data_IF_143304092863
#
_entry.id   IF_143304092863
#
_cell.length_a   1.000
_cell.length_b   1.000
_cell.length_c   1.000
_cell.angle_alpha   90.00
_cell.angle_beta   90.00
_cell.angle_gamma   90.00
#
_symmetry.space_group_name_H-M   'P 1'
#
loop_
_entity.id
_entity.type
_entity.pdbx_description
1 polymer ?
#
# COMPACT_ATOMS: atom_id res chain seq x y z
N UNK A 1 -12.28 -24.88 21.80
CA UNK A 1 -12.52 -23.48 22.48
C UNK A 1 -11.05 -23.06 22.67
N UNK A 2 -10.66 -23.18 23.42
CA UNK A 2 -9.09 -22.73 23.80
C UNK A 2 -8.01 -22.59 22.56
N UNK A 3 -8.24 -24.28 22.18
CA UNK A 3 -7.19 -23.93 20.52
C UNK A 3 -7.38 -23.73 19.33
N UNK A 4 -8.41 -23.56 19.14
CA UNK A 4 -9.62 -22.82 18.12
C UNK A 4 -9.41 -21.32 18.63
N UNK A 5 -9.45 -20.40 19.50
CA UNK A 5 -8.96 -19.49 19.97
C UNK A 5 -7.70 -18.98 19.33
N UNK A 6 -6.70 -19.83 19.22
CA UNK A 6 -5.94 -19.64 18.66
C UNK A 6 -5.41 -19.25 17.28
N UNK A 7 -6.43 -19.37 16.68
CA UNK A 7 -6.42 -19.65 15.18
C UNK A 7 -6.99 -17.98 14.75
N UNK A 8 -7.83 -17.62 15.99
CA UNK A 8 -8.24 -16.25 15.55
C UNK A 8 -7.18 -14.99 15.18
N UNK A 9 -7.37 -14.02 14.88
CA UNK A 9 -6.57 -12.69 14.83
C UNK A 9 -7.05 -11.50 14.59
N UNK A 10 -6.72 -10.55 15.52
CA UNK A 10 -7.21 -9.49 15.89
C UNK A 10 -7.47 -8.94 14.92
N UNK A 11 -6.51 -8.15 14.01
CA UNK A 11 -6.97 -7.49 12.85
C UNK A 11 -8.12 -8.11 12.14
N UNK A 12 -8.95 -8.84 12.21
CA UNK A 12 -10.08 -9.55 11.57
C UNK A 12 -11.62 -8.93 12.19
N UNK A 13 -11.03 -8.49 13.72
CA UNK A 13 -12.37 -7.95 14.77
C UNK A 13 -12.10 -6.71 14.93
N UNK A 14 -13.27 -6.31 15.71
CA UNK A 14 -13.55 -4.83 16.28
C UNK A 14 -12.35 -5.02 17.43
N UNK A 15 -11.77 -3.63 17.76
CA UNK A 15 -10.86 -3.84 19.17
C UNK A 15 -11.61 -3.97 20.27
N UNK A 16 -13.04 -3.59 20.22
CA UNK A 16 -13.97 -3.51 21.16
C UNK A 16 -14.07 -5.17 21.59
N UNK A 17 -14.42 -5.81 20.58
CA UNK A 17 -15.05 -7.68 20.64
C UNK A 17 -14.15 -7.96 20.78
N UNK A 18 -13.17 -7.77 19.88
CA UNK A 18 -11.39 -8.57 20.17
C UNK A 18 -11.10 -8.74 21.74
N UNK A 19 -10.91 -7.15 22.78
CA UNK A 19 -10.40 -6.84 24.09
C UNK A 19 -11.49 -7.96 24.49
N UNK A 20 -13.11 -8.09 24.44
CA UNK A 20 -13.59 -8.55 25.54
C UNK A 20 -13.58 -10.16 25.19
N UNK A 21 -12.99 -10.80 24.24
CA UNK A 21 -12.38 -12.24 23.69
C UNK A 21 -10.99 -12.39 24.24
N UNK A 22 -10.16 -11.50 24.55
CA UNK A 22 -8.85 -11.68 25.04
C UNK A 22 -9.11 -11.87 26.48
N UNK A 23 -9.56 -11.34 27.04
CA UNK A 23 -10.09 -10.78 28.51
C UNK A 23 -10.53 -12.40 29.22
N UNK A 24 -11.51 -12.62 28.46
CA UNK A 24 -12.13 -14.15 29.05
C UNK A 24 -11.37 -15.63 28.36
N UNK A 25 -10.28 -15.47 27.21
CA UNK A 25 -9.53 -16.68 26.85
C UNK A 25 -8.52 -16.67 28.12
N UNK A 26 -8.29 -15.19 28.79
CA UNK A 26 -7.02 -15.00 30.07
C UNK A 26 -7.51 -15.44 31.40
N UNK A 27 -8.79 -15.13 31.52
CA UNK A 27 -9.41 -15.82 32.37
C UNK A 27 -9.69 -17.25 32.42
N UNK A 28 -10.20 -17.94 31.43
CA UNK A 28 -10.01 -19.30 31.05
C UNK A 28 -8.84 -20.03 31.64
N UNK A 29 -8.06 -19.80 30.86
CA UNK A 29 -6.38 -20.02 31.02
C UNK A 29 -5.91 -20.03 32.39
N UNK A 30 -6.28 -18.97 33.07
CA UNK A 30 -5.93 -18.84 35.02
C UNK A 30 -6.77 -19.98 35.64
N UNK A 31 -7.73 -20.33 35.33
CA UNK A 31 -9.10 -21.27 35.80
C UNK A 31 -8.52 -22.59 35.26
N UNK A 32 -8.07 -22.51 34.61
CA UNK A 32 -7.70 -23.92 34.49
C UNK A 32 -6.30 -24.50 34.70
N UNK A 33 -5.06 -22.82 35.18
CA UNK A 33 -4.07 -23.34 35.61
C UNK A 33 -4.59 -24.06 37.19
N UNK A 34 -5.24 -23.70 37.54
CA UNK A 34 -5.56 -23.59 39.76
C UNK A 34 -5.49 -24.95 39.56
N UNK A 35 -4.67 -25.44 40.64
CA UNK A 35 -5.02 -27.11 40.87
C UNK A 35 -6.62 -27.86 41.47
N UNK A 36 -6.93 -26.51 42.10
CA UNK A 36 -8.56 -27.07 42.73
C UNK A 36 -9.43 -26.14 41.72
N UNK A 37 -9.08 -26.14 40.90
CA UNK A 37 -10.09 -25.42 39.91
C UNK A 37 -11.96 -26.30 39.92
N UNK A 38 -12.87 -25.63 40.21
CA UNK A 38 -13.66 -26.50 40.83
C UNK A 38 -14.86 -26.47 38.98
N UNK A 39 -15.30 -27.90 38.73
CA UNK A 39 -16.16 -28.17 37.96
C UNK A 39 -17.01 -26.97 37.52
N UNK A 40 -17.72 -26.49 38.31
CA UNK A 40 -18.59 -24.94 37.93
C UNK A 40 -17.99 -24.33 36.93
N UNK A 41 -16.74 -23.69 38.08
CA UNK A 41 -16.10 -22.41 37.96
C UNK A 41 -15.20 -22.84 36.20
N UNK A 42 -15.23 -24.09 35.95
CA UNK A 42 -14.88 -24.54 34.40
C UNK A 42 -16.11 -24.26 33.66
N UNK A 43 -16.94 -24.71 33.68
CA UNK A 43 -18.34 -24.52 33.10
C UNK A 43 -18.58 -23.08 33.09
N UNK A 44 -18.88 -22.78 33.95
CA UNK A 44 -19.04 -21.53 34.09
C UNK A 44 -18.29 -20.14 33.15
N UNK A 45 -16.88 -20.36 33.26
CA UNK A 45 -15.53 -19.41 32.08
C UNK A 45 -16.00 -20.21 30.91
N UNK A 46 -16.37 -21.18 30.10
CA UNK A 46 -16.29 -22.01 29.09
C UNK A 46 -17.45 -21.22 28.33
N UNK A 47 -18.69 -21.41 29.11
CA UNK A 47 -19.67 -20.53 28.79
C UNK A 47 -19.54 -19.36 28.43
N UNK A 48 -18.86 -18.67 29.23
CA UNK A 48 -18.15 -17.04 28.70
C UNK A 48 -17.19 -16.68 27.87
N UNK A 49 -16.34 -17.99 27.80
CA UNK A 49 -15.72 -17.86 26.49
C UNK A 49 -16.75 -18.20 25.37
N UNK A 50 -17.20 -19.26 24.79
CA UNK A 50 -18.36 -19.31 24.18
C UNK A 50 -18.96 -18.10 23.61
N UNK A 51 -19.64 -17.21 24.75
CA UNK A 51 -20.36 -16.41 24.24
C UNK A 51 -19.32 -14.85 24.08
N UNK A 52 -18.12 -14.93 24.02
CA UNK A 52 -17.26 -14.04 23.92
C UNK A 52 -17.10 -14.32 22.32
N UNK A 53 -16.76 -15.47 22.18
CA UNK A 53 -16.17 -15.52 20.69
C UNK A 53 -17.55 -15.49 19.54
N UNK A 54 -19.01 -15.64 19.87
CA UNK A 54 -20.17 -15.56 19.47
C UNK A 54 -20.31 -13.88 19.25
N UNK A 55 -20.18 -13.22 20.43
CA UNK A 55 -19.82 -11.70 20.26
C UNK A 55 -18.65 -11.01 19.85
N UNK A 56 -17.96 -11.65 19.04
CA UNK A 56 -16.90 -11.14 18.01
C UNK A 56 -17.63 -10.89 17.23
N UNK A 57 -17.33 -9.45 16.63
CA UNK A 57 -18.09 -8.48 15.53
C UNK A 57 -16.66 -8.61 15.01
N UNK A 58 -16.82 -9.21 12.92
CA UNK A 58 -15.68 -8.81 12.84
C UNK A 58 -15.47 -7.49 12.24
N UNK A 59 -14.45 -6.86 11.99
CA UNK A 59 -14.40 -5.21 11.11
C UNK A 59 -15.04 -5.62 10.27
N UNK A 60 -16.02 -5.19 9.67
CA UNK A 60 -17.01 -4.85 8.73
C UNK A 60 -16.20 -4.01 7.57
N UNK A 61 -15.88 -4.94 6.78
CA UNK A 61 -15.60 -4.83 5.10
C UNK A 61 -14.59 -4.13 4.29
N UNK A 62 -13.74 -3.01 5.23
CA UNK A 62 -12.54 -2.45 4.76
C UNK A 62 -11.34 -3.27 4.69
N UNK A 63 -11.11 -4.62 4.48
CA UNK A 63 -10.24 -5.21 3.96
C UNK A 63 -9.28 -3.74 3.58
N UNK A 64 -8.07 -3.42 3.85
CA UNK A 64 -6.99 -2.20 3.34
C UNK A 64 -7.52 -2.79 1.66
N UNK A 65 -8.07 -1.49 1.19
CA UNK A 65 -7.97 -1.87 -0.85
C UNK A 65 -6.08 -1.61 -1.19
N UNK A 66 -6.09 -2.72 -1.72
CA UNK A 66 -4.67 -2.97 -1.94
C UNK A 66 -4.30 -2.19 -2.98
N UNK A 67 -3.98 -1.01 -2.82
CA UNK A 67 -3.49 0.02 -3.73
C UNK A 67 -2.40 -0.44 -4.36
N UNK A 68 -3.18 -0.47 -5.90
CA UNK A 68 -2.15 -0.99 -6.60
C UNK A 68 -1.17 -0.21 -7.19
N UNK A 69 0.30 -0.18 -6.84
CA UNK A 69 0.92 0.74 -7.06
C UNK A 69 2.36 -0.05 -8.36
N UNK A 70 1.78 -0.71 -9.20
CA UNK A 70 2.45 -2.07 -9.84
C UNK A 70 2.80 -0.31 -10.88
N UNK A 71 1.88 0.06 -11.80
CA UNK A 71 1.46 1.09 -12.73
C UNK A 71 2.85 2.27 -12.22
N UNK A 72 2.67 2.36 -11.26
CA UNK A 72 3.68 3.76 -10.79
C UNK A 72 4.68 3.56 -10.77
N UNK A 73 5.24 2.16 -10.22
CA UNK A 73 6.78 1.60 -10.70
C UNK A 73 7.29 1.48 -12.05
N UNK A 74 6.19 1.46 -12.65
CA UNK A 74 6.99 1.21 -14.15
C UNK A 74 6.97 2.73 -14.70
N UNK A 75 6.07 3.76 -14.75
CA UNK A 75 6.47 4.76 -14.64
C UNK A 75 7.53 5.67 -14.23
N UNK A 76 8.22 5.21 -13.02
CA UNK A 76 9.36 5.56 -11.92
C UNK A 76 10.85 5.30 -12.95
N UNK A 77 10.62 3.76 -13.60
CA UNK A 77 11.31 3.13 -13.83
C UNK A 77 11.58 3.76 -15.33
N UNK A 78 10.45 4.17 -16.21
CA UNK A 78 10.89 4.79 -17.50
C UNK A 78 11.64 6.20 -17.21
N UNK A 79 10.99 7.13 -16.16
CA UNK A 79 11.93 8.40 -15.82
C UNK A 79 13.13 8.42 -15.85
N UNK A 80 13.52 7.25 -15.09
CA UNK A 80 15.00 7.16 -14.43
C UNK A 80 15.67 6.38 -15.21
N UNK A 81 15.30 6.12 -16.63
CA UNK A 81 16.01 5.50 -17.76
C UNK A 81 16.25 6.50 -18.58
N UNK A 82 15.81 8.16 -18.26
CA UNK A 82 16.21 8.71 -19.40
C UNK A 82 17.53 9.68 -18.81
N UNK A 83 17.98 10.70 -19.75
CA UNK A 83 19.45 10.76 -19.36
C UNK A 83 19.20 12.08 -19.17
N UNK A 84 19.60 12.84 -18.41
CA UNK A 84 19.82 14.40 -18.29
C UNK A 84 19.87 14.87 -19.55
N UNK A 85 21.20 14.74 -19.75
CA UNK A 85 21.99 15.51 -21.18
C UNK A 85 21.05 15.93 -21.94
N UNK A 86 20.11 14.68 -22.47
CA UNK A 86 19.35 14.56 -23.85
C UNK A 86 18.63 15.74 -23.55
N UNK A 87 17.80 16.48 -22.13
CA UNK A 87 16.86 17.05 -22.38
C UNK A 87 17.21 18.79 -22.06
N UNK A 88 16.37 19.48 -22.31
CA UNK A 88 16.44 20.92 -21.64
C UNK A 88 16.39 20.98 -20.08
N UNK A 89 17.06 21.99 -19.23
CA UNK A 89 16.91 21.81 -17.87
C UNK A 89 15.89 22.73 -17.42
N UNK A 90 14.70 23.08 -17.86
CA UNK A 90 13.40 23.44 -17.59
C UNK A 90 12.48 22.04 -17.67
N UNK A 91 12.43 21.57 -18.56
CA UNK A 91 11.85 20.20 -18.33
C UNK A 91 12.39 18.80 -17.71
N UNK A 92 13.48 19.15 -17.58
CA UNK A 92 14.55 17.99 -17.10
C UNK A 92 14.37 18.63 -15.55
N UNK A 93 13.99 20.25 -14.87
CA UNK A 93 13.79 20.12 -13.28
C UNK A 93 12.37 19.38 -12.90
N UNK A 94 11.41 19.54 -14.26
CA UNK A 94 10.02 19.67 -14.43
C UNK A 94 9.40 17.89 -13.92
N UNK A 95 10.30 16.84 -14.72
CA UNK A 95 10.56 15.62 -14.53
C UNK A 95 10.87 14.93 -13.24
N UNK A 96 12.02 16.06 -13.23
CA UNK A 96 13.09 15.34 -11.67
C UNK A 96 11.87 15.44 -10.21
N UNK A 97 10.95 16.84 -10.07
CA UNK A 97 10.47 17.25 -9.28
C UNK A 97 9.21 16.23 -9.22
N UNK A 98 8.69 15.96 -10.27
CA UNK A 98 7.43 14.81 -10.26
C UNK A 98 7.89 13.90 -10.22
N UNK A 99 9.16 13.38 -10.64
CA UNK A 99 9.61 12.27 -10.16
C UNK A 99 9.47 11.50 -8.50
N UNK A 100 10.30 12.55 -8.05
CA UNK A 100 10.57 12.76 -6.81
C UNK A 100 9.17 12.27 -5.95
N UNK A 101 8.19 13.14 -6.39
CA UNK A 101 6.82 12.80 -5.69
C UNK A 101 6.19 11.92 -5.69
N UNK A 102 6.47 10.99 -7.32
CA UNK A 102 5.91 10.28 -7.56
C UNK A 102 6.64 8.69 -6.59
N UNK A 103 7.74 8.71 -6.45
CA UNK A 103 8.64 8.10 -5.40
C UNK A 103 8.28 8.29 -3.98
N UNK A 104 7.95 9.37 -3.33
CA UNK A 104 7.03 9.74 -1.96
C UNK A 104 5.75 8.85 -1.96
N UNK A 105 4.78 9.04 -2.97
CA UNK A 105 3.44 8.04 -3.11
C UNK A 105 4.10 6.91 -3.06
N UNK A 106 5.08 6.03 -4.45
CA UNK A 106 5.41 5.20 -4.10
C UNK A 106 5.90 4.23 -2.93
N UNK A 107 6.14 4.89 -1.79
CA UNK A 107 6.85 4.70 -0.59
C UNK A 107 5.75 4.83 0.38
N UNK A 108 4.58 5.45 0.46
CA UNK A 108 3.73 5.85 0.96
C UNK A 108 2.86 5.16 1.65
N UNK A 109 2.98 3.95 2.91
CA UNK A 109 2.08 2.81 3.13
C UNK A 109 0.65 3.03 3.62
N UNK A 110 0.13 4.12 3.83
CA UNK A 110 -1.42 4.89 3.40
C UNK A 110 -1.36 5.28 2.31
N UNK A 111 -1.01 5.43 1.10
CA UNK A 111 -1.40 5.86 0.01
C UNK A 111 -2.48 5.57 -0.63
N UNK A 112 -4.03 6.08 -0.83
CA UNK A 112 -4.46 5.97 -1.75
C UNK A 112 -4.23 5.55 -3.03
N UNK A 113 -5.56 5.59 -3.83
CA UNK A 113 -5.44 4.87 -5.07
C UNK A 113 -5.76 5.70 -5.86
N UNK A 114 -6.32 6.83 -5.51
CA UNK A 114 -6.36 8.23 -6.15
C UNK A 114 -5.49 9.07 -5.82
N UNK A 115 -4.49 8.69 -5.04
CA UNK A 115 -2.90 9.63 -4.85
C UNK A 115 -2.02 8.40 -6.12
N UNK A 116 -2.21 7.80 -6.14
CA UNK A 116 -1.30 6.32 -6.92
C UNK A 116 -1.45 6.68 -8.56
N UNK A 117 -3.35 6.72 -8.55
CA UNK A 117 -3.33 7.62 -9.70
C UNK A 117 -2.90 8.96 -10.43
N UNK A 118 -3.29 10.18 -9.82
CA UNK A 118 -2.65 11.07 -9.73
C UNK A 118 -0.58 11.58 -9.70
N UNK A 119 -0.30 10.51 -8.95
CA UNK A 119 1.41 10.21 -9.13
C UNK A 119 1.87 9.57 -10.91
N UNK A 120 0.74 8.91 -11.20
CA UNK A 120 1.13 8.11 -12.51
C UNK A 120 0.89 9.35 -13.54
N UNK A 121 -0.78 9.91 -13.04
CA UNK A 121 -0.92 10.52 -14.83
C UNK A 121 0.39 12.16 -14.36
N UNK A 122 0.06 12.86 -13.46
CA UNK A 122 1.23 13.62 -12.91
C UNK A 122 2.74 13.60 -13.58
N UNK A 123 3.24 12.32 -13.42
CA UNK A 123 4.70 11.85 -13.92
C UNK A 123 4.83 11.11 -15.57
N UNK A 124 3.61 11.53 -15.90
CA UNK A 124 3.88 10.58 -17.66
C UNK A 124 3.24 11.85 -18.11
N UNK A 125 2.47 12.94 -17.75
CA UNK A 125 2.66 13.97 -18.11
C UNK A 125 3.97 14.88 -18.18
N UNK A 126 4.83 14.93 -17.17
CA UNK A 126 6.07 15.59 -17.06
C UNK A 126 7.41 14.83 -18.23
N UNK A 127 7.14 13.60 -18.72
CA UNK A 127 7.79 12.85 -19.58
C UNK A 127 7.40 12.99 -20.68
N UNK A 128 5.96 13.16 -20.89
CA UNK A 128 5.31 13.76 -22.62
C UNK A 128 6.30 15.47 -22.37
N UNK A 129 6.24 15.80 -21.32
CA UNK A 129 6.77 17.66 -21.99
C UNK A 129 7.81 17.75 -21.81
N UNK A 130 8.73 17.15 -21.88
CA UNK A 130 9.81 16.66 -21.89
C UNK A 130 10.57 17.40 -23.36
N UNK A 131 11.01 18.53 -23.67
CA UNK A 131 12.11 19.10 -24.53
C UNK A 131 13.22 18.63 -24.53
N UNK A 132 13.87 18.19 -26.06
CA UNK A 132 15.07 17.80 -26.44
C UNK A 132 15.96 19.05 -25.87
N UNK A 133 17.47 19.08 -25.57
CA UNK A 133 18.49 20.01 -25.94
C UNK A 133 18.43 20.13 -27.35
N UNK A 134 17.90 21.13 -28.17
CA UNK A 134 18.49 21.29 -29.60
C UNK A 134 19.74 21.25 -29.76
N UNK A 135 20.83 20.13 -30.01
CA UNK A 135 21.50 19.93 -30.99
C UNK A 135 22.37 18.88 -30.92
N UNK A 136 21.59 17.96 -31.98
CA UNK A 136 22.61 17.09 -32.98
C UNK A 136 22.11 16.85 -34.27
N UNK A 137 23.23 18.03 -34.97
CA UNK A 137 22.74 18.23 -36.31
C UNK A 137 22.37 17.12 -37.12
N UNK A 138 21.41 17.20 -37.92
CA UNK A 138 21.20 16.92 -39.26
C UNK A 138 21.40 18.33 -40.18
N UNK A 139 22.25 18.56 -40.47
CA UNK A 139 22.68 19.27 -41.61
C UNK A 139 22.78 18.50 -42.28
N UNK A 140 22.25 17.99 -43.53
CA UNK A 140 22.33 17.64 -44.91
C UNK A 140 22.40 18.46 -46.02
N UNK A 141 23.49 19.57 -45.98
CA UNK A 141 22.99 20.30 -47.18
C UNK A 141 24.05 19.58 -48.17
N UNK A 142 23.42 19.09 -49.13
CA UNK A 142 23.82 18.31 -50.17
C UNK A 142 22.65 19.14 -52.08
N UNK A 143 23.64 20.25 -52.40
CA UNK A 143 22.67 21.02 -53.53
C UNK A 143 22.86 20.00 -54.96
N UNK A 144 21.71 20.08 -55.42
CA UNK A 144 21.84 18.86 -56.55
C UNK A 144 20.58 19.87 -57.31
N UNK A 145 20.82 21.02 -58.51
CA UNK A 145 20.05 20.97 -59.81
C UNK A 145 18.49 21.28 -59.69
N UNK A 146 18.92 23.09 -60.31
CA UNK A 146 17.42 23.31 -61.09
C UNK A 146 17.90 23.14 -62.36
N UNK A 147 16.81 22.84 -62.89
CA UNK A 147 16.62 23.09 -64.36
C UNK A 147 14.73 23.55 -64.56
N UNK A 148 13.93 24.10 -64.82
CA UNK A 148 14.05 25.34 -65.83
C UNK A 148 12.39 24.56 -66.90
#
# INVERSE_FOLDING_TARGET
LIAESESLKEEDYTAESWKNFTDKLAEAKAILSKEDAGQEEVNSIKSSLEKAIEDLEKVDGEKPVEVNKAELKKSIAIAEGLKEEDYTTESWKNLTTTLNDAKSILSKGDATQEEVDEAIKTLSKAIDELKLKKDNVSNENNNGNGNG
#
